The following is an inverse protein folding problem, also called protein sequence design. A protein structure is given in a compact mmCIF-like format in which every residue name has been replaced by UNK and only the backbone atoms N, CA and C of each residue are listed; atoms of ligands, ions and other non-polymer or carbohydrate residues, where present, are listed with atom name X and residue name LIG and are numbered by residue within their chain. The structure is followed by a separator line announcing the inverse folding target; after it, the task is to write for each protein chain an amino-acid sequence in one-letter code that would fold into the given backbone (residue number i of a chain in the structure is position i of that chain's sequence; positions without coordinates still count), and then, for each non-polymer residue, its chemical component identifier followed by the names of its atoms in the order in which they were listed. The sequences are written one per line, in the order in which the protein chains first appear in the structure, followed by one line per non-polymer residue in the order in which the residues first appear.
data_IF_829540585500
#
_entry.id   IF_829540585500
#
_cell.length_a   1.000
_cell.length_b   1.000
_cell.length_c   1.000
_cell.angle_alpha   90.00
_cell.angle_beta   90.00
_cell.angle_gamma   90.00
#
_symmetry.space_group_name_H-M   'P 1'
#
loop_
_entity.id
_entity.type
_entity.pdbx_description
1 polymer ?
#
# COMPACT_ATOMS: atom_id res chain seq x y z
N UNK A 1 29.98 -45.22 3.47
CA UNK A 1 28.92 -44.45 4.45
C UNK A 1 28.88 -43.54 3.65
N UNK A 2 27.55 -43.55 3.04
CA UNK A 2 26.83 -42.98 2.39
C UNK A 2 26.40 -41.49 2.77
N UNK A 3 26.60 -40.45 3.33
CA UNK A 3 25.94 -39.59 3.87
C UNK A 3 24.96 -39.21 3.24
N UNK A 4 23.53 -38.95 3.50
CA UNK A 4 22.13 -38.91 2.84
C UNK A 4 22.51 -37.50 3.30
N UNK A 5 22.63 -36.63 2.64
CA UNK A 5 22.27 -35.19 2.31
C UNK A 5 20.77 -34.96 2.68
N UNK A 6 20.33 -34.44 3.50
CA UNK A 6 18.98 -34.32 4.16
C UNK A 6 18.34 -33.56 3.10
N UNK A 7 16.92 -34.34 2.94
CA UNK A 7 16.09 -34.29 2.23
C UNK A 7 15.07 -33.08 2.56
N UNK A 8 15.57 -32.28 3.62
CA UNK A 8 14.18 -31.29 4.50
C UNK A 8 13.82 -30.12 3.71
N UNK A 9 14.32 -29.45 2.30
CA UNK A 9 13.79 -28.19 2.17
C UNK A 9 12.67 -28.26 0.79
N UNK A 10 11.90 -29.02 1.73
CA UNK A 10 10.30 -29.07 0.16
C UNK A 10 9.30 -29.10 1.00
N UNK A 11 9.49 -28.88 2.27
CA UNK A 11 8.47 -28.56 3.21
C UNK A 11 8.29 -27.16 3.62
N UNK A 12 9.38 -26.53 3.70
CA UNK A 12 9.25 -24.77 3.70
C UNK A 12 8.83 -24.23 3.01
N UNK A 13 7.49 -23.24 3.25
CA UNK A 13 6.79 -22.58 2.27
C UNK A 13 8.46 -21.00 1.73
N UNK A 14 8.48 -20.89 0.75
CA UNK A 14 9.36 -19.48 0.30
C UNK A 14 8.90 -18.32 0.96
N UNK A 15 9.68 -17.27 1.60
CA UNK A 15 9.42 -16.05 2.49
C UNK A 15 8.74 -15.37 1.33
N UNK A 16 7.39 -14.69 2.09
CA UNK A 16 7.18 -13.62 1.38
C UNK A 16 7.83 -12.56 1.88
N UNK A 17 7.81 -11.19 0.27
CA UNK A 17 8.61 -10.03 0.42
C UNK A 17 6.96 -9.49 0.10
N UNK A 18 7.14 -8.10 1.28
CA UNK A 18 6.18 -7.58 0.87
C UNK A 18 6.59 -6.07 -0.54
N UNK A 19 5.93 -5.65 -0.98
CA UNK A 19 5.68 -4.64 -1.39
C UNK A 19 4.56 -3.16 -1.49
N UNK A 20 5.23 -2.37 -1.40
CA UNK A 20 5.09 -1.08 -1.13
C UNK A 20 3.77 -0.17 -2.31
N UNK A 21 2.94 0.16 -2.25
CA UNK A 21 2.37 0.78 -3.50
C UNK A 21 0.98 2.32 -2.77
N UNK A 22 1.15 3.26 -3.91
CA UNK A 22 0.10 3.89 -3.21
C UNK A 22 -0.67 4.29 -4.75
N UNK A 23 -2.09 4.40 -4.44
CA UNK A 23 -2.97 5.09 -5.74
C UNK A 23 -2.65 5.91 -5.91
N UNK A 24 -3.10 6.51 -7.40
CA UNK A 24 -3.16 7.01 -7.83
C UNK A 24 -4.38 7.65 -8.99
N UNK A 25 -5.36 7.05 -8.79
CA UNK A 25 -6.72 7.46 -8.88
C UNK A 25 -7.37 6.96 -7.44
N UNK A 26 -8.75 7.54 -7.56
CA UNK A 26 -9.75 7.81 -6.22
C UNK A 26 -8.67 8.27 -4.92
N UNK A 27 -9.23 10.00 -4.52
CA UNK A 27 -8.68 10.08 -3.44
C UNK A 27 -9.50 9.59 -2.43
N UNK A 28 -9.00 8.95 -1.04
CA UNK A 28 -9.43 9.01 -0.12
C UNK A 28 -10.50 10.34 0.49
N UNK A 29 -9.33 11.62 0.20
CA UNK A 29 -9.77 12.88 0.58
C UNK A 29 -9.84 13.72 -0.44
N UNK A 30 -10.20 14.73 -0.99
CA UNK A 30 -9.52 15.91 -1.33
C UNK A 30 -10.10 17.30 -0.94
N UNK A 31 -9.26 17.77 -0.24
CA UNK A 31 -10.24 19.25 0.34
C UNK A 31 -10.59 19.96 -0.11
N UNK A 32 -9.70 20.27 -1.29
CA UNK A 32 -9.85 20.96 -2.35
C UNK A 32 -11.83 21.11 -3.06
N UNK A 33 -11.69 19.56 -3.59
CA UNK A 33 -13.36 19.42 -4.34
C UNK A 33 -14.14 19.08 -3.22
N UNK A 34 -13.43 18.90 -1.84
CA UNK A 34 -15.21 18.74 -0.90
C UNK A 34 -15.42 20.53 -0.83
N UNK A 35 -14.84 21.68 -0.62
CA UNK A 35 -14.50 22.74 -0.72
C UNK A 35 -15.68 23.10 -1.86
N UNK A 36 -15.04 22.84 -2.98
CA UNK A 36 -15.97 23.42 -4.14
C UNK A 36 -17.01 22.66 -3.76
N UNK A 37 -17.44 21.40 -3.57
CA UNK A 37 -18.68 20.86 -3.77
C UNK A 37 -19.72 21.59 -2.79
N UNK A 38 -18.98 21.54 -1.82
CA UNK A 38 -20.20 22.38 -0.29
C UNK A 38 -20.21 24.09 -1.02
N UNK A 39 -19.54 24.72 -1.67
CA UNK A 39 -19.43 25.96 -2.13
C UNK A 39 -20.86 26.19 -3.58
N UNK A 40 -21.07 24.81 -4.20
CA UNK A 40 -21.92 24.73 -5.36
C UNK A 40 -23.05 23.86 -5.02
N UNK A 41 -23.35 23.77 -3.72
CA UNK A 41 -24.13 22.55 -3.49
C UNK A 41 -24.34 21.42 -4.12
N UNK A 42 -23.23 21.07 -4.52
CA UNK A 42 -23.18 19.86 -5.18
C UNK A 42 -23.57 18.57 -4.26
N UNK A 43 -23.70 17.18 -4.41
CA UNK A 43 -23.99 15.99 -3.49
C UNK A 43 -22.73 15.35 -3.63
N UNK A 44 -21.50 14.79 -2.32
CA UNK A 44 -21.00 14.57 -2.68
C UNK A 44 -20.71 13.16 -3.61
N UNK A 45 -19.38 13.14 -4.29
CA UNK A 45 -19.17 11.64 -5.03
C UNK A 45 -19.31 10.48 -3.98
N UNK A 46 -19.50 9.18 -4.70
CA UNK A 46 -19.38 8.11 -4.33
C UNK A 46 -18.35 7.56 -4.66
N UNK A 47 -16.94 7.82 -3.38
CA UNK A 47 -15.55 7.23 -3.47
C UNK A 47 -15.09 5.88 -3.83
N UNK A 48 -15.38 6.00 -5.73
CA UNK A 48 -14.71 4.59 -6.22
C UNK A 48 -13.35 3.65 -5.46
N UNK A 49 -13.50 2.52 -5.49
CA UNK A 49 -12.33 2.13 -5.11
C UNK A 49 -10.98 2.43 -6.02
N UNK A 50 -10.03 2.91 -5.71
CA UNK A 50 -8.60 2.46 -6.44
C UNK A 50 -8.33 1.70 -7.40
N UNK A 51 -7.89 1.81 -8.49
CA UNK A 51 -7.76 1.17 -9.53
C UNK A 51 -6.39 1.10 -10.58
N UNK A 52 -5.83 2.04 -9.94
CA UNK A 52 -4.42 1.86 -10.60
C UNK A 52 -3.58 2.44 -9.46
N UNK A 53 -1.95 1.52 -9.14
CA UNK A 53 -1.58 1.49 -8.17
C UNK A 53 -0.09 1.63 -9.09
N UNK A 54 0.68 2.59 -7.87
CA UNK A 54 2.07 2.97 -8.60
C UNK A 54 3.21 2.24 -7.49
N UNK A 55 3.62 1.51 -7.76
CA UNK A 55 4.94 0.85 -6.71
C UNK A 55 5.95 1.98 -5.74
N UNK A 56 6.44 2.34 -4.73
CA UNK A 56 7.29 3.25 -4.34
C UNK A 56 8.55 2.29 -4.80
N UNK A 57 9.83 3.73 -4.49
CA UNK A 57 10.59 3.49 -4.67
C UNK A 57 11.70 2.36 -3.80
N UNK A 58 12.88 1.61 -4.23
CA UNK A 58 13.46 0.45 -3.77
C UNK A 58 13.78 1.28 -2.02
N UNK A 59 14.09 2.61 -1.89
CA UNK A 59 14.40 3.14 -0.57
C UNK A 59 13.08 3.47 -0.10
N UNK A 60 12.23 3.88 -0.63
CA UNK A 60 11.14 4.24 0.05
C UNK A 60 10.41 2.72 0.56
N UNK A 61 10.27 1.96 -0.12
CA UNK A 61 9.70 0.55 0.11
C UNK A 61 10.45 -0.50 1.35
N UNK A 62 11.94 -0.11 1.71
CA UNK A 62 12.76 -0.35 2.97
C UNK A 62 12.08 0.18 3.69
N UNK A 63 11.93 1.63 3.63
CA UNK A 63 11.68 2.51 4.89
C UNK A 63 10.39 2.61 5.55
N UNK A 64 9.41 1.87 4.07
CA UNK A 64 7.61 2.00 4.51
C UNK A 64 7.76 0.53 5.43
N UNK A 65 8.41 -0.57 5.01
CA UNK A 65 8.38 -2.03 5.77
C UNK A 65 9.08 -1.94 6.79
N UNK A 66 10.12 -1.06 6.77
CA UNK A 66 10.71 -1.20 8.31
C UNK A 66 9.96 -0.33 9.32
N UNK A 67 9.21 1.03 8.94
CA UNK A 67 8.57 1.74 9.51
C UNK A 67 7.40 0.63 10.28
N UNK A 68 6.90 -0.21 9.01
CA UNK A 68 5.69 -1.16 9.22
C UNK A 68 5.91 -1.93 10.90
N UNK A 69 7.34 -2.73 10.58
CA UNK A 69 7.34 -3.38 11.70
C UNK A 69 8.07 -2.74 12.72
N UNK A 70 7.77 -1.82 12.90
CA UNK A 70 8.03 -0.62 14.13
C UNK A 70 6.84 0.06 14.69
N UNK A 71 7.40 1.22 15.64
CA UNK A 71 6.39 2.52 16.52
C UNK A 71 6.60 3.49 15.36
N UNK A 72 7.02 3.36 14.30
CA UNK A 72 7.10 4.36 13.60
C UNK A 72 5.72 5.15 12.53
N UNK A 73 5.66 6.30 13.13
CA UNK A 73 4.07 6.64 12.70
C UNK A 73 3.97 7.19 10.95
N UNK A 74 4.93 7.67 10.74
CA UNK A 74 4.96 8.25 9.56
C UNK A 74 6.34 8.28 8.88
N UNK A 75 6.40 8.43 7.21
CA UNK A 75 7.56 8.00 6.41
C UNK A 75 7.81 9.36 5.82
N UNK A 76 8.93 10.16 5.52
CA UNK A 76 8.60 10.72 4.10
C UNK A 76 8.98 10.15 3.12
N UNK A 77 8.48 10.09 1.64
CA UNK A 77 8.81 9.47 0.59
C UNK A 77 9.08 10.33 -0.59
N UNK A 78 9.47 9.54 -1.46
CA UNK A 78 10.14 10.40 -2.33
C UNK A 78 11.61 10.92 -2.58
N UNK A 79 12.26 11.39 -3.66
CA UNK A 79 13.31 11.86 -3.24
C UNK A 79 13.66 13.10 -2.60
N UNK A 80 12.07 13.87 -3.02
CA UNK A 80 12.00 15.70 -2.53
C UNK A 80 11.70 15.43 -0.98
N UNK A 81 10.79 14.35 -0.47
CA UNK A 81 10.37 14.21 0.54
C UNK A 81 9.17 15.41 0.95
N UNK A 82 8.65 15.71 -0.18
CA UNK A 82 7.48 16.92 -0.27
C UNK A 82 5.68 15.97 0.23
N UNK A 83 6.49 14.37 0.10
CA UNK A 83 5.21 13.60 0.81
C UNK A 83 5.22 12.84 1.71
N UNK A 84 4.66 12.50 2.92
CA UNK A 84 4.56 11.37 3.87
C UNK A 84 3.71 10.22 3.78
N UNK A 85 4.00 8.99 4.29
CA UNK A 85 3.31 8.31 4.74
C UNK A 85 2.79 7.90 5.43
N UNK A 86 1.63 7.90 6.22
CA UNK A 86 1.19 7.39 7.61
C UNK A 86 0.95 5.71 7.20
N UNK A 87 1.68 5.14 8.24
CA UNK A 87 1.61 3.46 7.97
C UNK A 87 0.27 2.79 9.15
N UNK A 88 -0.12 3.67 10.07
CA UNK A 88 -1.46 3.25 10.76
C UNK A 88 -2.90 3.30 9.71
N UNK A 89 -2.86 4.60 9.00
CA UNK A 89 -3.65 4.62 8.13
C UNK A 89 -3.98 4.52 6.81
N UNK A 90 -2.89 3.90 6.56
CA UNK A 90 -2.37 3.31 5.10
C UNK A 90 -3.06 4.22 4.22
N UNK A 91 -2.71 5.81 4.32
CA UNK A 91 -2.45 7.01 3.90
C UNK A 91 -0.91 7.50 3.11
N UNK A 92 -1.16 8.25 1.94
CA UNK A 92 -0.30 9.25 1.41
C UNK A 92 -1.26 11.11 1.49
N UNK A 93 -0.16 11.87 1.93
CA UNK A 93 -0.74 12.87 1.58
C UNK A 93 0.97 14.15 1.63
N UNK A 94 0.07 15.08 0.61
CA UNK A 94 1.47 16.22 0.73
C UNK A 94 1.74 16.67 2.16
N UNK A 95 2.76 17.58 2.74
CA UNK A 95 3.91 17.98 3.77
C UNK A 95 3.64 19.36 3.44
N UNK A 96 3.49 20.14 2.56
CA UNK A 96 3.52 21.47 2.42
C UNK A 96 2.42 21.94 2.22
N UNK A 97 1.21 21.17 1.09
CA UNK A 97 0.54 22.22 0.81
C UNK A 97 -1.02 21.45 1.18
N UNK A 98 -1.96 21.86 1.09
CA UNK A 98 -3.32 21.11 1.36
C UNK A 98 -3.44 20.34 -0.05
N UNK A 99 -3.67 19.49 0.01
CA UNK A 99 -3.73 18.37 -1.00
C UNK A 99 -4.79 17.37 -0.99
N UNK A 100 -4.97 16.25 -2.28
CA UNK A 100 -5.30 14.84 -2.01
C UNK A 100 -4.80 13.76 -1.14
N UNK A 101 -5.07 13.09 -0.09
CA UNK A 101 -4.78 12.02 0.33
C UNK A 101 -5.18 10.43 -0.24
N UNK A 102 -4.46 9.95 -0.50
CA UNK A 102 -4.37 8.74 -1.44
C UNK A 102 -4.13 7.27 -0.69
N UNK A 103 -4.40 6.36 -1.25
CA UNK A 103 -4.52 4.93 -0.20
C UNK A 103 -2.87 4.42 -0.55
N UNK A 104 -2.33 4.29 0.43
CA UNK A 104 -1.07 3.07 0.15
C UNK A 104 -1.58 1.87 0.68
N UNK A 105 -0.46 0.83 0.32
CA UNK A 105 -1.37 -0.74 0.69
C UNK A 105 -0.17 -0.96 0.53
N UNK A 106 0.24 -2.17 1.66
CA UNK A 106 1.59 -3.49 1.73
C UNK A 106 0.67 -4.91 0.89
N UNK A 107 1.62 -4.71 0.32
CA UNK A 107 0.91 -6.06 -0.64
C UNK A 107 2.18 -7.23 -1.43
N UNK A 108 1.63 -8.15 -0.58
CA UNK A 108 2.04 -9.42 -0.71
C UNK A 108 1.57 -10.33 -2.04
N UNK A 109 0.12 -10.14 -1.97
CA UNK A 109 -0.79 -10.84 -2.87
C UNK A 109 -1.25 -10.41 -4.11
N UNK A 110 -1.95 -10.51 -5.27
CA UNK A 110 -2.13 -9.81 -5.90
C UNK A 110 -3.36 -10.62 -6.83
N UNK A 111 -4.57 -9.95 -6.72
CA UNK A 111 -6.05 -10.13 -8.14
C UNK A 111 -5.94 -9.40 -9.07
N UNK A 112 -6.05 -10.47 -10.32
CA UNK A 112 -6.48 -9.85 -11.90
C UNK A 112 -8.19 -9.44 -11.79
N UNK A 113 -8.01 -7.97 -11.71
CA UNK A 113 -9.32 -7.27 -12.39
C UNK A 113 -9.55 -6.71 -13.19
N UNK A 114 -10.09 -6.94 -14.07
CA UNK A 114 -10.23 -6.07 -16.29
C UNK A 114 -9.24 -6.50 -16.24
N UNK A 115 -8.24 -7.59 -16.08
CA UNK A 115 -7.11 -7.30 -16.81
C UNK A 115 -5.66 -7.04 -16.23
N UNK A 116 -5.87 -6.33 -15.02
CA UNK A 116 -4.78 -5.58 -14.70
C UNK A 116 -4.37 -6.43 -12.81
N UNK A 117 -3.19 -6.08 -12.84
CA UNK A 117 -2.75 -7.01 -11.31
C UNK A 117 -2.90 -5.92 -10.61
N UNK A 118 -3.49 -5.88 -9.35
CA UNK A 118 -3.85 -4.97 -8.26
C UNK A 118 -3.65 -5.48 -6.83
N UNK A 119 -2.44 -4.79 -6.14
CA UNK A 119 -2.51 -5.58 -4.47
C UNK A 119 -3.45 -5.78 -3.99
N UNK A 120 -3.76 -6.80 -3.67
CA UNK A 120 -4.97 -7.13 -2.69
C UNK A 120 -5.09 -6.20 -1.28
N UNK A 121 -6.32 -6.16 -1.44
CA UNK A 121 -6.48 -5.76 0.28
C UNK A 121 -6.26 -6.35 1.35
N UNK A 122 -6.04 -5.12 2.16
CA UNK A 122 -4.99 -5.85 3.62
C UNK A 122 -5.92 -6.86 4.05
N UNK A 123 -7.02 -7.03 4.35
CA UNK A 123 -7.98 -8.19 5.02
C UNK A 123 -7.45 -9.34 4.45
N UNK A 124 -7.90 -9.15 2.98
CA UNK A 124 -7.44 -10.34 2.18
C UNK A 124 -6.13 -11.34 1.96
N UNK A 125 -5.99 -9.97 1.63
CA UNK A 125 -4.17 -10.21 1.95
C UNK A 125 -3.85 -11.68 3.23
N UNK A 126 -3.73 -10.86 4.10
CA UNK A 126 -3.99 -11.54 5.52
C UNK A 126 -4.35 -13.20 5.48
N UNK A 127 -5.53 -12.76 5.06
CA UNK A 127 -6.31 -14.57 4.95
C UNK A 127 -5.25 -15.51 3.87
N UNK A 128 -4.84 -14.62 2.56
CA UNK A 128 -4.29 -15.15 1.85
C UNK A 128 -2.72 -15.98 2.74
N UNK A 129 -2.20 -14.88 3.56
CA UNK A 129 -0.51 -15.11 3.93
C UNK A 129 -0.98 -16.32 5.35
N UNK A 130 -1.89 -16.22 5.94
CA UNK A 130 -2.44 -17.48 7.49
C UNK A 130 -2.49 -18.48 6.74
N UNK A 131 -3.10 -18.99 5.18
CA UNK A 131 -3.36 -20.05 4.58
C UNK A 131 -1.81 -20.72 4.15
N UNK A 132 -0.72 -20.08 3.57
CA UNK A 132 0.43 -20.02 2.88
C UNK A 132 1.34 -20.26 3.75
N UNK A 133 1.49 -20.07 5.01
CA UNK A 133 2.23 -20.03 6.10
C UNK A 133 2.19 -21.42 6.65
#
# INVERSE_FOLDING_TARGET
MLQISDQTDILTPPSLVAHWFHAIDSPIVDPIALRKAKRLGVAEQTKSLPKNWVPFSKRDNAALEKACNSDIQTVPVNEDHLFEVNIKKREINPVYWEGPIFEVRRATWFVQIDGAWIPCEEKMAKQIEEGYL
#
